data_IF_976222477680
#
_entry.id   IF_976222477680
#
_cell.length_a   1.000
_cell.length_b   1.000
_cell.length_c   1.000
_cell.angle_alpha   90.00
_cell.angle_beta   90.00
_cell.angle_gamma   90.00
#
_symmetry.space_group_name_H-M   'P 1'
#
loop_
_entity.id
_entity.type
_entity.pdbx_description
1 polymer ?
#
# COMPACT_ATOMS: atom_id res chain seq x y z
N UNK A 1 29.78 -10.10 -26.61
CA UNK A 1 28.87 -9.43 -25.91
C UNK A 1 28.38 -8.82 -27.16
N UNK A 2 26.68 -8.86 -26.74
CA UNK A 2 26.11 -7.83 -27.79
C UNK A 2 26.52 -6.04 -27.04
N UNK A 3 26.83 -5.27 -28.58
CA UNK A 3 26.80 -4.03 -28.53
C UNK A 3 25.67 -3.33 -29.20
N UNK A 4 25.47 -2.35 -28.42
CA UNK A 4 24.58 -1.09 -28.81
C UNK A 4 24.90 -0.78 -30.05
N UNK A 5 24.34 -0.87 -30.95
CA UNK A 5 25.05 -0.42 -32.35
C UNK A 5 24.50 1.04 -33.05
N UNK A 6 23.24 1.62 -32.25
CA UNK A 6 22.41 2.42 -32.34
C UNK A 6 21.47 2.80 -31.74
N UNK A 7 21.20 4.31 -30.89
CA UNK A 7 20.34 4.73 -30.57
C UNK A 7 20.09 5.94 -30.99
N UNK A 8 18.79 6.21 -31.50
CA UNK A 8 18.18 7.13 -32.45
C UNK A 8 16.67 7.58 -31.61
N UNK A 9 16.60 9.17 -31.00
CA UNK A 9 15.72 9.70 -30.81
C UNK A 9 14.35 9.85 -31.76
N UNK A 10 13.20 9.73 -32.03
CA UNK A 10 12.51 10.13 -32.51
C UNK A 10 10.99 10.30 -31.87
N UNK A 11 10.37 10.73 -32.66
CA UNK A 11 8.35 10.93 -32.19
C UNK A 11 9.20 12.26 -31.55
N UNK A 12 9.97 13.47 -32.44
CA UNK A 12 10.14 14.88 -31.29
C UNK A 12 10.55 14.86 -29.74
N UNK A 13 11.45 13.41 -29.48
CA UNK A 13 12.40 13.78 -28.39
C UNK A 13 11.32 12.96 -27.50
N UNK A 14 10.03 12.00 -27.56
CA UNK A 14 8.90 11.17 -27.06
C UNK A 14 9.46 9.79 -27.08
N UNK A 15 10.51 9.43 -27.62
CA UNK A 15 10.89 7.66 -27.74
C UNK A 15 12.41 7.50 -28.33
N UNK A 16 13.10 7.11 -27.76
CA UNK A 16 14.54 6.27 -28.09
C UNK A 16 14.09 4.83 -28.35
N UNK A 17 14.46 4.63 -29.59
CA UNK A 17 14.89 3.63 -30.45
C UNK A 17 16.59 3.51 -30.24
N UNK A 18 16.31 1.73 -30.06
CA UNK A 18 17.59 0.98 -29.53
C UNK A 18 17.88 0.30 -30.36
N UNK A 19 18.57 0.21 -31.17
CA UNK A 19 19.25 -0.91 -32.23
C UNK A 19 20.54 -1.79 -31.64
N UNK A 20 20.40 -3.03 -31.25
CA UNK A 20 21.38 -4.16 -31.04
C UNK A 20 21.95 -5.03 -31.89
N UNK A 21 23.19 -4.90 -32.39
CA UNK A 21 23.32 -6.03 -33.80
C UNK A 21 24.33 -6.48 -33.09
N UNK A 22 24.37 -8.28 -33.29
CA UNK A 22 25.71 -9.23 -32.91
C UNK A 22 25.43 -9.73 -33.92
N UNK A 23 26.76 -10.27 -34.40
CA UNK A 23 27.44 -11.17 -35.20
C UNK A 23 27.48 -12.10 -34.56
N UNK A 24 26.87 -13.36 -34.88
CA UNK A 24 26.88 -14.96 -34.23
C UNK A 24 28.48 -15.22 -34.85
N UNK A 25 29.04 -15.84 -33.84
CA UNK A 25 30.20 -16.33 -34.16
C UNK A 25 30.06 -18.30 -34.94
N UNK A 26 29.93 -18.34 -36.10
CA UNK A 26 29.91 -19.50 -36.64
C UNK A 26 30.88 -20.54 -36.32
N UNK A 27 30.71 -21.69 -36.12
CA UNK A 27 32.03 -22.51 -35.27
C UNK A 27 31.92 -23.88 -36.69
N UNK A 28 31.43 -23.79 -37.62
CA UNK A 28 31.08 -24.68 -38.75
C UNK A 28 31.91 -23.51 -39.75
N UNK A 29 32.94 -23.58 -40.36
CA UNK A 29 33.64 -23.45 -41.65
C UNK A 29 33.06 -24.16 -42.63
N UNK A 30 32.36 -23.53 -43.74
CA UNK A 30 31.66 -23.89 -44.78
C UNK A 30 30.85 -23.29 -45.83
N UNK A 31 30.30 -23.69 -46.89
CA UNK A 31 29.35 -23.02 -47.88
C UNK A 31 27.98 -22.42 -47.16
N UNK A 32 27.99 -23.10 -46.18
CA UNK A 32 26.61 -22.86 -45.93
C UNK A 32 26.58 -21.44 -44.66
N UNK A 33 27.76 -21.64 -43.97
CA UNK A 33 27.91 -20.44 -43.14
C UNK A 33 28.14 -18.75 -43.73
N UNK A 34 28.09 -19.00 -45.17
CA UNK A 34 28.21 -17.65 -45.40
C UNK A 34 27.01 -16.53 -46.39
N UNK A 35 25.94 -17.04 -44.77
CA UNK A 35 24.68 -16.53 -45.16
C UNK A 35 23.79 -15.87 -44.00
N UNK A 36 24.62 -16.06 -42.59
CA UNK A 36 24.61 -16.00 -41.29
C UNK A 36 24.31 -14.29 -41.29
N UNK A 37 23.28 -13.57 -41.52
CA UNK A 37 23.13 -12.16 -41.31
C UNK A 37 23.39 -11.53 -39.71
N UNK A 38 23.52 -11.04 -39.39
CA UNK A 38 23.68 -10.21 -38.02
C UNK A 38 22.29 -10.34 -37.63
N UNK A 39 22.14 -10.20 -36.39
CA UNK A 39 20.89 -10.61 -35.55
C UNK A 39 20.67 -9.42 -35.16
N UNK A 40 19.85 -8.59 -35.38
CA UNK A 40 19.20 -7.60 -34.95
C UNK A 40 18.16 -7.15 -34.29
N UNK A 41 18.53 -6.64 -33.26
CA UNK A 41 17.13 -6.69 -32.14
C UNK A 41 16.96 -5.35 -32.11
N UNK A 42 15.61 -4.56 -32.55
CA UNK A 42 15.24 -3.04 -32.09
C UNK A 42 14.35 -2.93 -30.74
N UNK A 43 14.45 -2.00 -30.12
CA UNK A 43 13.53 -1.63 -28.79
C UNK A 43 13.09 -0.17 -28.77
N UNK A 44 11.71 -0.04 -28.41
CA UNK A 44 11.75 1.88 -28.80
C UNK A 44 11.05 2.02 -27.16
N UNK A 45 11.84 2.79 -26.78
CA UNK A 45 11.27 3.21 -25.40
C UNK A 45 10.66 4.37 -25.35
N UNK A 46 9.35 4.51 -25.04
CA UNK A 46 8.29 5.54 -25.44
C UNK A 46 8.16 6.86 -24.01
N UNK A 47 8.34 7.96 -23.78
CA UNK A 47 7.72 8.53 -22.89
C UNK A 47 6.36 8.54 -22.82
N UNK A 48 5.81 7.88 -22.46
CA UNK A 48 4.12 8.44 -22.49
C UNK A 48 4.01 9.25 -21.63
N UNK A 49 3.25 10.21 -21.98
CA UNK A 49 2.78 11.79 -21.07
C UNK A 49 2.48 11.11 -19.13
N UNK A 50 3.02 12.15 -18.45
CA UNK A 50 2.91 11.75 -17.40
C UNK A 50 1.41 11.47 -16.74
N UNK A 51 1.29 10.32 -16.98
CA UNK A 51 -0.33 9.51 -15.77
C UNK A 51 -0.06 9.93 -14.13
N UNK A 52 -0.89 10.23 -13.58
CA UNK A 52 -0.83 10.08 -12.51
C UNK A 52 -0.93 8.81 -11.47
N UNK A 53 -0.13 8.50 -10.51
CA UNK A 53 0.20 6.88 -10.19
C UNK A 53 -1.21 7.10 -8.91
N UNK A 54 -1.63 6.32 -8.56
CA UNK A 54 -2.55 6.41 -7.17
C UNK A 54 -2.45 4.98 -6.73
N UNK A 55 -1.74 3.83 -7.46
CA UNK A 55 -1.97 2.24 -6.51
C UNK A 55 -0.35 1.92 -6.69
N UNK A 56 0.28 1.50 -5.74
CA UNK A 56 1.65 1.31 -5.49
C UNK A 56 2.13 0.37 -4.58
N UNK A 57 2.06 -1.06 -5.36
CA UNK A 57 2.53 -2.05 -4.14
C UNK A 57 4.17 -2.06 -3.81
N UNK A 58 4.84 -1.45 -2.99
CA UNK A 58 6.13 -1.42 -2.69
C UNK A 58 6.82 -2.98 -2.49
N UNK A 59 6.20 -4.16 -2.36
CA UNK A 59 7.39 -5.05 -2.13
C UNK A 59 8.10 -5.58 -3.05
N UNK A 60 9.22 -5.44 -3.05
CA UNK A 60 10.48 -6.09 -4.47
C UNK A 60 10.14 -7.20 -5.00
N UNK A 61 9.89 -8.14 -3.81
CA UNK A 61 9.91 -9.82 -4.51
C UNK A 61 8.80 -10.17 -3.35
N UNK A 62 7.65 -10.13 -3.00
CA UNK A 62 6.90 -10.91 -2.73
C UNK A 62 6.40 -11.85 -3.71
N UNK A 63 5.58 -12.55 -3.26
CA UNK A 63 4.99 -13.13 -4.37
C UNK A 63 2.96 -12.64 -4.07
N UNK A 64 2.49 -12.28 -5.64
CA UNK A 64 1.21 -11.43 -5.38
C UNK A 64 1.30 -10.10 -4.58
N UNK A 65 2.23 -9.33 -4.79
CA UNK A 65 2.51 -7.78 -4.30
C UNK A 65 1.11 -6.97 -3.96
N UNK A 66 0.34 -7.12 -5.38
CA UNK A 66 -0.72 -6.99 -6.10
C UNK A 66 -2.22 -8.69 -6.01
N UNK A 67 -2.36 -8.44 -4.93
CA UNK A 67 -3.43 -10.13 -5.01
C UNK A 67 -4.97 -9.69 -4.73
N UNK A 68 -5.21 -9.98 -6.18
CA UNK A 68 -7.19 -10.12 -6.29
C UNK A 68 -7.71 -11.30 -6.76
N UNK A 69 -8.49 -11.37 -5.86
CA UNK A 69 -9.16 -12.70 -6.64
C UNK A 69 -10.87 -12.58 -6.01
N UNK A 70 -11.54 -13.35 -5.99
CA UNK A 70 -13.27 -13.39 -5.69
C UNK A 70 -13.91 -12.15 -6.08
N UNK A 71 -13.86 -12.23 -7.66
CA UNK A 71 -14.52 -10.98 -8.04
C UNK A 71 -14.00 -9.58 -7.61
N UNK A 72 -12.91 -9.35 -7.18
CA UNK A 72 -12.61 -8.43 -6.78
C UNK A 72 -12.13 -7.06 -7.82
N UNK A 73 -12.36 -5.97 -7.75
CA UNK A 73 -12.21 -4.70 -8.95
C UNK A 73 -11.47 -3.77 -7.98
N UNK A 74 -10.79 -3.32 -9.31
CA UNK A 74 -9.84 -2.00 -8.85
C UNK A 74 -10.23 -0.98 -10.56
N UNK A 75 -10.92 0.16 -9.81
CA UNK A 75 -11.33 1.44 -10.91
C UNK A 75 -9.95 2.40 -10.36
N UNK A 76 -9.79 2.84 -11.26
CA UNK A 76 -8.03 3.70 -11.51
C UNK A 76 -7.91 4.33 -12.87
N UNK A 77 -9.57 4.84 -13.29
CA UNK A 77 -9.42 4.98 -15.27
C UNK A 77 -8.97 6.09 -14.89
N UNK A 78 -8.07 7.19 -14.13
CA UNK A 78 -7.24 8.12 -14.98
C UNK A 78 -5.99 7.99 -14.71
N UNK A 79 -5.26 7.06 -13.68
CA UNK A 79 -4.03 6.57 -13.24
C UNK A 79 -3.90 5.44 -13.17
N UNK A 80 -2.02 5.47 -13.58
CA UNK A 80 -1.65 3.98 -12.66
C UNK A 80 -1.56 3.44 -11.99
N UNK A 81 -1.07 2.29 -11.99
CA UNK A 81 -1.17 1.23 -10.97
C UNK A 81 0.30 0.22 -11.24
N UNK A 82 0.73 0.20 -10.06
CA UNK A 82 2.29 -0.13 -9.70
C UNK A 82 2.57 -1.45 -9.09
N UNK A 83 2.93 -2.66 -9.02
CA UNK A 83 3.82 -3.42 -8.84
C UNK A 83 5.23 -3.45 -8.12
N UNK A 84 6.14 -2.98 -7.71
CA UNK A 84 7.56 -3.13 -7.50
C UNK A 84 8.02 -4.48 -7.62
N UNK A 85 7.30 -5.71 -7.12
CA UNK A 85 7.95 -6.80 -7.37
C UNK A 85 8.16 -7.94 -8.55
N UNK A 86 9.24 -8.46 -8.38
CA UNK A 86 10.34 -9.00 -9.39
C UNK A 86 9.65 -10.47 -9.43
N UNK A 87 8.49 -10.64 -8.54
CA UNK A 87 8.03 -12.14 -8.72
C UNK A 87 7.30 -12.77 -10.04
N UNK A 88 7.32 -13.60 -10.47
CA UNK A 88 6.28 -13.90 -11.20
C UNK A 88 5.02 -13.69 -11.31
N UNK A 89 4.63 -13.44 -10.52
CA UNK A 89 2.77 -13.27 -9.85
C UNK A 89 3.72 -12.30 -8.92
N UNK A 90 3.83 -11.35 -9.34
CA UNK A 90 3.78 -9.89 -9.10
C UNK A 90 2.44 -9.18 -9.09
N UNK A 91 1.29 -9.51 -9.97
CA UNK A 91 -0.21 -8.95 -9.77
C UNK A 91 -0.76 -10.65 -10.24
N UNK A 92 -1.94 -11.20 -9.31
CA UNK A 92 -2.49 -11.99 -9.59
C UNK A 92 -3.79 -11.87 -9.61
N UNK A 93 -4.22 -12.31 -10.64
CA UNK A 93 -5.70 -11.75 -10.92
C UNK A 93 -6.27 -13.39 -10.88
N UNK A 94 -7.22 -13.77 -10.12
CA UNK A 94 -8.03 -14.68 -10.03
C UNK A 94 -9.75 -15.01 -9.81
N UNK A 95 -10.23 -15.59 -9.79
CA UNK A 95 -11.75 -15.76 -9.90
C UNK A 95 -12.62 -14.94 -9.86
N UNK A 96 -12.51 -13.78 -11.47
CA UNK A 96 -13.32 -12.92 -12.32
C UNK A 96 -12.74 -11.98 -11.83
N UNK A 97 -11.90 -11.52 -10.72
CA UNK A 97 -11.17 -9.80 -10.50
C UNK A 97 -10.78 -9.25 -11.56
N UNK A 98 -10.97 -8.13 -11.78
CA UNK A 98 -10.61 -7.04 -12.81
C UNK A 98 -10.15 -6.11 -12.17
N UNK A 99 -9.61 -5.53 -13.27
CA UNK A 99 -8.57 -4.04 -12.75
C UNK A 99 -9.15 -3.13 -14.04
N UNK A 100 -9.55 -1.93 -14.25
CA UNK A 100 -9.65 -0.90 -15.25
C UNK A 100 -8.39 0.24 -14.64
N UNK A 101 -7.54 0.53 -15.22
CA UNK A 101 -6.51 1.62 -14.86
C UNK A 101 -6.15 2.21 -16.45
N UNK A 102 -5.51 3.50 -16.16
CA UNK A 102 -4.96 4.19 -17.42
C UNK A 102 -4.07 3.17 -17.91
N UNK A 103 -2.97 2.82 -17.05
CA UNK A 103 -1.58 1.95 -17.05
C UNK A 103 -1.78 1.15 -15.61
N UNK A 104 -1.17 -0.27 -15.97
CA UNK A 104 -1.24 -1.32 -14.92
C UNK A 104 0.51 -1.94 -15.48
N UNK A 105 2.13 -1.84 -14.39
CA UNK A 105 2.88 -1.93 -14.94
C UNK A 105 3.50 -2.80 -13.09
N UNK A 106 4.17 -3.76 -13.84
CA UNK A 106 4.61 -4.37 -13.00
C UNK A 106 5.96 -5.14 -12.99
N UNK A 107 6.85 -5.05 -12.14
CA UNK A 107 8.42 -5.19 -12.49
C UNK A 107 8.62 -6.30 -12.45
N UNK A 108 7.72 -7.88 -12.22
CA UNK A 108 7.48 -9.01 -12.54
C UNK A 108 6.85 -9.78 -13.64
N UNK A 109 5.95 -10.74 -13.17
CA UNK A 109 5.38 -11.59 -14.00
C UNK A 109 3.61 -11.17 -13.36
N UNK A 110 2.93 -11.55 -14.24
CA UNK A 110 1.08 -11.56 -14.00
C UNK A 110 0.87 -13.26 -14.06
N UNK A 111 0.17 -13.30 -13.26
CA UNK A 111 -0.68 -14.75 -12.94
C UNK A 111 -2.21 -14.35 -13.15
N UNK A 112 -2.58 -15.03 -14.34
CA UNK A 112 -4.07 -14.39 -14.31
C UNK A 112 -4.09 -14.00 -15.87
N UNK A 113 -5.65 -13.92 -16.57
CA UNK A 113 -5.67 -13.83 -17.56
C UNK A 113 -5.49 -12.23 -17.94
N UNK A 114 -4.53 -11.76 -18.88
CA UNK A 114 -4.28 -10.00 -19.20
C UNK A 114 -5.59 -9.37 -19.67
N UNK A 115 -6.65 -10.24 -20.10
CA UNK A 115 -7.77 -9.65 -20.52
C UNK A 115 -9.19 -9.02 -19.06
N UNK A 116 -8.54 -9.36 -18.11
CA UNK A 116 -8.90 -9.03 -16.97
C UNK A 116 -8.46 -7.45 -16.56
N UNK A 117 -7.84 -6.91 -17.14
CA UNK A 117 -7.22 -5.39 -17.12
C UNK A 117 -7.70 -4.43 -18.44
N UNK A 118 -8.55 -3.77 -17.68
CA UNK A 118 -8.67 -2.92 -19.34
C UNK A 118 -8.51 -1.37 -19.08
N UNK A 119 -8.57 -0.65 -20.41
CA UNK A 119 -8.46 -0.46 -21.40
C UNK A 119 -7.36 -1.41 -22.29
N UNK A 120 -6.43 -1.33 -21.35
CA UNK A 120 -4.54 -1.42 -22.04
C UNK A 120 -4.22 -3.00 -21.63
N UNK A 121 -3.42 -3.63 -21.87
CA UNK A 121 -2.89 -5.01 -21.40
C UNK A 121 -1.96 -4.53 -20.71
N UNK A 122 -2.07 -4.99 -19.58
CA UNK A 122 -0.59 -4.38 -18.22
C UNK A 122 0.39 -4.87 -18.57
N UNK A 123 1.39 -3.83 -18.55
CA UNK A 123 2.87 -3.78 -18.60
C UNK A 123 4.21 -5.26 -17.50
N UNK A 124 4.84 -5.59 -18.44
CA UNK A 124 5.84 -6.39 -17.52
C UNK A 124 7.34 -5.98 -17.57
N UNK A 125 8.13 -6.95 -16.58
CA UNK A 125 9.39 -5.96 -16.45
C UNK A 125 9.45 -4.61 -16.70
N UNK A 126 8.57 -3.83 -15.94
CA UNK A 126 8.70 -1.99 -15.75
C UNK A 126 9.75 -2.01 -14.84
N UNK A 127 10.49 -1.13 -14.78
CA UNK A 127 11.34 -0.34 -13.80
C UNK A 127 10.44 -0.12 -12.47
N UNK A 128 11.09 -0.69 -11.45
CA UNK A 128 10.33 -0.40 -10.02
C UNK A 128 10.73 1.03 -9.92
N UNK A 129 9.63 1.29 -9.41
CA UNK A 129 9.36 3.17 -8.70
C UNK A 129 10.09 2.96 -7.29
N UNK A 130 11.06 4.19 -7.24
CA UNK A 130 11.46 4.37 -5.95
C UNK A 130 10.00 4.65 -5.10
N UNK A 131 9.81 4.52 -3.89
CA UNK A 131 9.07 4.71 -2.95
C UNK A 131 9.15 6.31 -3.19
N UNK A 132 7.84 6.55 -3.44
CA UNK A 132 7.71 7.87 -3.80
C UNK A 132 7.64 9.46 -2.39
N UNK A 133 6.88 8.40 -0.84
CA UNK A 133 7.00 8.83 0.02
C UNK A 133 8.02 8.57 0.96
N UNK A 134 9.16 7.88 0.17
CA UNK A 134 10.23 7.12 1.82
C UNK A 134 11.35 8.93 2.68
N UNK A 135 11.19 9.87 1.54
CA UNK A 135 11.84 10.99 2.67
C UNK A 135 10.93 11.90 2.79
N UNK A 136 9.49 11.75 3.10
CA UNK A 136 8.40 12.64 3.78
C UNK A 136 8.71 12.50 5.09
N UNK A 137 9.10 14.20 5.85
CA UNK A 137 8.94 13.75 6.95
C UNK A 137 7.78 13.27 8.04
N UNK A 138 8.50 12.28 8.59
CA UNK A 138 7.19 11.69 9.67
C UNK A 138 6.49 12.72 10.66
N UNK A 139 5.34 12.82 11.50
CA UNK A 139 5.01 13.74 12.16
C UNK A 139 5.91 13.59 13.64
N UNK A 140 6.30 14.82 14.23
CA UNK A 140 6.81 14.83 15.28
C UNK A 140 6.20 14.11 16.70
N UNK A 141 6.18 12.76 17.03
CA UNK A 141 5.28 12.74 18.14
C UNK A 141 6.71 12.70 19.34
N UNK A 142 6.00 13.35 19.76
CA UNK A 142 6.49 13.55 21.47
C UNK A 142 6.73 12.08 22.51
N UNK A 143 7.60 11.53 21.97
CA UNK A 143 8.10 10.11 22.45
C UNK A 143 7.69 10.03 24.11
N UNK A 144 7.28 10.83 24.75
CA UNK A 144 7.22 10.83 26.12
C UNK A 144 5.62 10.90 26.79
N UNK A 145 4.83 10.33 26.05
CA UNK A 145 3.34 10.16 26.27
C UNK A 145 2.71 9.22 26.39
N UNK A 146 3.47 8.16 25.84
CA UNK A 146 3.11 6.75 26.25
C UNK A 146 3.97 5.77 26.95
N UNK A 147 5.22 6.60 27.64
CA UNK A 147 6.17 6.06 28.07
C UNK A 147 5.47 5.01 29.25
N UNK A 148 4.41 5.18 29.78
CA UNK A 148 3.72 4.66 31.16
C UNK A 148 3.27 3.50 30.51
N UNK A 149 3.13 2.68 29.15
CA UNK A 149 2.67 1.93 28.93
C UNK A 149 3.41 0.60 28.97
N UNK A 150 4.64 0.82 29.62
CA UNK A 150 5.64 -0.32 29.94
C UNK A 150 5.61 -0.99 31.40
N UNK A 151 4.45 -0.50 32.07
CA UNK A 151 4.23 -1.54 32.71
C UNK A 151 3.64 -3.31 31.83
N UNK A 152 3.54 -3.25 30.91
CA UNK A 152 3.93 -3.95 29.76
C UNK A 152 4.88 -5.01 30.01
N UNK A 153 6.05 -4.78 30.81
CA UNK A 153 6.40 -5.46 30.95
C UNK A 153 6.13 -6.30 32.35
N UNK A 154 4.90 -6.57 32.75
CA UNK A 154 4.65 -6.99 33.58
C UNK A 154 4.02 -8.38 33.11
N UNK A 155 3.59 -8.13 31.67
CA UNK A 155 2.75 -8.84 30.53
C UNK A 155 3.10 -9.78 29.89
N UNK A 156 3.77 -9.43 29.19
CA UNK A 156 5.39 -10.16 28.49
C UNK A 156 6.06 -10.90 29.22
N UNK A 157 6.14 -10.76 30.14
CA UNK A 157 6.74 -11.24 31.36
C UNK A 157 8.77 -11.08 31.47
N UNK A 158 8.95 -10.91 32.54
CA UNK A 158 10.72 -10.56 32.71
C UNK A 158 11.40 -10.78 31.56
N UNK A 159 11.27 -12.09 31.06
CA UNK A 159 11.67 -12.68 29.81
C UNK A 159 12.23 -12.37 28.41
N UNK A 160 10.95 -11.37 27.93
CA UNK A 160 10.99 -10.88 26.73
C UNK A 160 11.76 -9.54 26.63
N UNK A 161 11.60 -8.81 28.05
CA UNK A 161 13.20 -8.31 28.29
C UNK A 161 14.33 -8.64 28.30
N UNK A 162 15.66 -8.18 27.60
CA UNK A 162 16.87 -8.63 27.74
C UNK A 162 16.80 -7.72 29.27
N UNK A 163 18.46 -8.11 29.41
CA UNK A 163 18.44 -7.35 31.24
C UNK A 163 18.65 -5.74 31.15
N UNK A 164 18.53 -5.49 29.91
CA UNK A 164 18.69 -3.49 29.94
C UNK A 164 17.72 -3.48 29.25
N UNK A 165 16.45 -3.81 29.80
CA UNK A 165 15.00 -3.60 29.42
C UNK A 165 14.98 -3.42 27.84
N UNK A 166 15.41 -3.97 26.91
CA UNK A 166 15.37 -4.12 25.14
C UNK A 166 14.49 -5.43 25.11
N UNK A 167 13.72 -4.88 24.16
CA UNK A 167 12.32 -6.92 23.92
C UNK A 167 14.11 -7.70 23.38
N UNK A 168 14.14 -9.08 23.97
CA UNK A 168 14.84 -10.11 23.81
C UNK A 168 13.61 -10.79 22.09
N UNK A 169 15.05 -10.18 21.28
CA UNK A 169 15.13 -10.96 19.84
C UNK A 169 14.69 -12.15 19.41
N UNK A 170 15.56 -12.43 20.45
CA UNK A 170 15.98 -14.10 19.69
C UNK A 170 14.41 -15.12 20.60
N UNK A 171 14.24 -14.92 21.66
CA UNK A 171 12.78 -15.08 22.20
C UNK A 171 11.84 -14.75 20.94
N UNK A 172 11.54 -13.62 20.67
CA UNK A 172 10.59 -13.36 19.64
C UNK A 172 10.93 -14.45 18.39
N UNK A 173 12.13 -14.65 17.82
CA UNK A 173 12.56 -15.29 16.80
C UNK A 173 12.06 -17.23 16.58
N UNK A 174 12.31 -17.33 18.03
CA UNK A 174 12.04 -18.95 18.63
C UNK A 174 10.29 -18.94 19.00
N UNK A 175 10.21 -18.15 20.03
CA UNK A 175 8.83 -18.28 20.03
C UNK A 175 7.56 -17.89 19.23
N UNK A 176 7.67 -16.43 19.28
CA UNK A 176 6.41 -16.37 18.42
C UNK A 176 6.35 -16.44 16.67
N UNK A 177 7.77 -16.89 16.40
CA UNK A 177 8.02 -17.20 14.80
C UNK A 177 7.13 -18.21 14.50
N UNK A 178 6.80 -19.37 15.64
CA UNK A 178 6.36 -20.05 15.84
C UNK A 178 4.69 -20.04 15.69
N UNK A 179 4.19 -19.42 16.56
CA UNK A 179 2.87 -19.47 16.88
C UNK A 179 2.53 -18.32 15.79
N UNK A 180 3.03 -17.49 15.10
CA UNK A 180 2.55 -16.70 14.04
C UNK A 180 2.42 -16.85 12.85
N UNK A 181 2.62 -18.39 12.10
CA UNK A 181 3.06 -19.07 11.34
C UNK A 181 1.63 -18.60 9.91
N UNK A 182 0.49 -18.44 10.40
CA UNK A 182 -0.20 -18.04 9.06
C UNK A 182 -1.15 -16.88 9.56
N UNK A 183 -1.78 -15.94 8.74
CA UNK A 183 -2.63 -15.09 8.18
C UNK A 183 -4.01 -15.58 9.32
N UNK A 184 -4.45 -16.50 9.31
CA UNK A 184 -5.23 -16.65 9.99
C UNK A 184 -5.33 -16.79 11.59
N UNK A 185 -4.06 -17.06 11.90
CA UNK A 185 -3.61 -17.29 13.43
C UNK A 185 -3.28 -15.82 13.72
N UNK A 186 -2.67 -14.85 12.85
CA UNK A 186 -2.50 -13.08 13.18
C UNK A 186 -3.66 -12.45 13.61
N UNK A 187 -4.75 -12.97 12.64
CA UNK A 187 -6.18 -12.74 13.00
C UNK A 187 -6.66 -12.97 14.10
N UNK A 188 -6.22 -14.11 14.48
CA UNK A 188 -7.35 -14.68 15.94
C UNK A 188 -6.37 -14.25 16.89
N UNK A 189 -5.11 -13.85 16.89
CA UNK A 189 -4.18 -13.08 17.42
C UNK A 189 -4.87 -11.75 17.56
N UNK A 190 -4.96 -11.06 17.08
CA UNK A 190 -5.94 -9.61 17.02
C UNK A 190 -7.16 -9.55 17.20
N UNK A 191 -7.75 -10.69 17.10
CA UNK A 191 -9.22 -10.58 17.34
C UNK A 191 -9.40 -11.09 19.49
N UNK A 192 -8.34 -11.89 19.63
CA UNK A 192 -7.93 -11.65 21.10
C UNK A 192 -7.07 -10.54 21.75
N UNK A 193 -6.51 -9.69 21.29
CA UNK A 193 -5.95 -8.81 21.98
C UNK A 193 -7.80 -7.56 21.32
N UNK A 194 -8.05 -7.52 20.66
CA UNK A 194 -9.32 -6.50 20.48
C UNK A 194 -10.74 -7.45 21.83
N UNK A 195 -10.62 -8.33 21.85
CA UNK A 195 -11.33 -9.17 23.10
C UNK A 195 -10.71 -8.57 24.39
N UNK A 196 -9.68 -8.56 24.77
CA UNK A 196 -8.97 -7.36 26.20
C UNK A 196 -8.47 -8.44 26.51
N UNK A 197 -8.31 -9.80 26.18
CA UNK A 197 -7.91 -10.87 26.99
C UNK A 197 -6.42 -10.99 26.89
N UNK A 198 -5.67 -10.08 25.97
CA UNK A 198 -4.20 -10.20 25.97
C UNK A 198 -4.15 -8.76 26.13
N UNK A 199 -4.59 -7.91 26.16
CA UNK A 199 -4.66 -6.65 26.40
C UNK A 199 -4.79 -5.70 27.99
N UNK A 200 -5.01 -6.84 28.85
CA UNK A 200 -5.59 -6.28 30.31
C UNK A 200 -4.17 -5.20 30.63
N UNK A 201 -3.14 -4.76 30.33
CA UNK A 201 -2.34 -4.22 30.65
C UNK A 201 -1.43 -3.07 29.54
N UNK A 202 -1.98 -3.24 28.11
CA UNK A 202 -2.04 -2.33 27.37
C UNK A 202 -2.81 -1.04 27.51
N UNK A 203 -2.09 0.17 27.63
CA UNK A 203 -3.42 0.91 27.58
C UNK A 203 -4.52 0.60 26.50
N UNK A 204 -4.96 0.91 27.27
CA UNK A 204 -7.14 0.18 26.49
C UNK A 204 -7.14 1.20 25.29
N UNK A 205 -6.75 2.77 25.12
CA UNK A 205 -6.92 3.18 23.85
C UNK A 205 -8.10 3.98 24.42
N UNK A 206 -8.51 4.53 23.81
CA UNK A 206 -10.13 5.35 23.95
C UNK A 206 -11.22 4.64 23.23
N UNK A 207 -12.02 4.12 24.25
CA UNK A 207 -13.20 3.33 24.08
C UNK A 207 -14.50 4.00 23.51
N UNK A 208 -15.27 3.90 22.87
CA UNK A 208 -15.86 4.92 22.42
C UNK A 208 -17.06 3.97 21.95
N UNK A 209 -18.21 3.73 22.65
CA UNK A 209 -19.62 2.96 22.67
C UNK A 209 -20.72 3.76 22.08
N UNK A 210 -20.88 5.63 22.88
CA UNK A 210 -22.09 6.39 22.25
C UNK A 210 -21.33 7.22 20.99
N UNK A 211 -22.14 8.54 21.14
CA UNK A 211 -21.71 10.02 20.52
C UNK A 211 -20.57 10.47 21.05
N UNK A 212 -19.47 10.86 20.30
CA UNK A 212 -18.27 11.61 21.19
C UNK A 212 -17.64 12.10 19.88
N UNK A 213 -17.61 13.57 20.68
CA UNK A 213 -16.07 14.16 19.37
C UNK A 213 -14.87 13.71 20.51
N UNK A 214 -13.47 13.50 19.18
CA UNK A 214 -12.36 13.09 19.45
C UNK A 214 -11.46 14.79 19.16
N UNK A 215 -10.73 14.93 20.30
CA UNK A 215 -9.48 16.14 19.93
C UNK A 215 -8.49 15.15 19.01
N UNK A 216 -7.94 16.33 18.20
CA UNK A 216 -6.70 15.35 17.89
C UNK A 216 -5.02 15.20 18.67
N UNK A 217 -4.88 14.58 18.84
CA UNK A 217 -3.27 14.63 20.09
C UNK A 217 -2.69 12.86 19.85
N UNK A 218 -2.32 12.17 20.78
CA UNK A 218 -1.18 11.29 20.86
C UNK A 218 -2.45 10.24 21.79
N UNK A 219 -2.83 9.07 21.14
CA UNK A 219 -3.72 8.19 21.62
C UNK A 219 -2.65 6.58 21.90
N UNK A 220 -2.55 6.42 22.85
CA UNK A 220 -1.47 5.54 23.50
C UNK A 220 -2.54 4.00 23.15
N UNK A 221 -2.57 3.46 22.58
CA UNK A 221 -3.41 2.15 22.83
C UNK A 221 -4.48 2.58 21.37
N UNK A 222 -4.62 3.52 20.84
CA UNK A 222 -5.48 3.73 19.83
C UNK A 222 -6.81 4.36 19.94
N UNK A 223 -7.98 4.25 19.20
CA UNK A 223 -8.91 4.45 19.23
C UNK A 223 -9.80 3.55 18.77
N UNK A 224 -10.41 2.60 19.95
CA UNK A 224 -11.46 1.99 19.76
C UNK A 224 -13.10 2.74 19.47
N UNK A 225 -13.86 2.49 17.83
CA UNK A 225 -15.08 2.80 18.38
C UNK A 225 -16.23 1.44 18.17
N UNK A 226 -17.11 1.18 19.17
CA UNK A 226 -17.37 0.02 19.31
C UNK A 226 -18.93 0.24 19.39
N UNK A 227 -19.55 0.27 18.06
CA UNK A 227 -21.08 0.60 17.99
C UNK A 227 -21.04 2.16 18.53
N UNK A 228 -20.12 3.16 18.36
CA UNK A 228 -20.22 4.70 18.77
C UNK A 228 -19.97 5.09 17.51
N UNK A 229 -21.05 6.55 17.71
CA UNK A 229 -20.37 7.93 16.63
C UNK A 229 -19.49 8.83 17.18
N UNK A 230 -18.46 8.49 16.17
CA UNK A 230 -17.29 9.75 16.27
C UNK A 230 -17.11 10.88 15.45
N UNK A 231 -17.38 11.95 15.98
CA UNK A 231 -16.92 13.34 15.04
C UNK A 231 -15.25 13.79 15.68
N UNK A 232 -14.51 13.42 14.72
CA UNK A 232 -12.83 13.89 14.64
C UNK A 232 -13.23 15.32 14.28
N UNK A 233 -11.86 16.37 15.10
CA UNK A 233 -11.92 17.36 15.26
C UNK A 233 -10.79 17.46 13.96
N UNK A 234 -10.43 19.04 13.32
CA UNK A 234 -9.36 18.85 12.42
C UNK A 234 -7.80 18.83 13.34
N UNK A 235 -7.19 17.83 12.61
CA UNK A 235 -5.90 17.83 13.31
C UNK A 235 -4.62 16.08 12.91
N UNK A 236 -4.32 16.22 13.58
CA UNK A 236 -3.52 14.77 13.58
C UNK A 236 -3.73 14.12 14.84
N UNK A 237 -3.95 12.78 14.30
CA UNK A 237 -4.08 11.88 15.64
C UNK A 237 -3.19 10.65 15.39
N UNK A 238 -2.36 10.74 16.37
CA UNK A 238 -1.12 10.01 16.62
C UNK A 238 -1.56 8.81 17.04
N UNK A 239 -1.67 7.39 16.58
CA UNK A 239 -1.57 5.89 17.25
C UNK A 239 -0.87 5.06 17.26
N UNK A 240 -0.32 5.46 18.98
CA UNK A 240 0.87 4.93 19.55
C UNK A 240 0.23 3.58 20.02
N UNK A 241 0.70 2.42 19.52
CA UNK A 241 0.94 1.08 20.32
C UNK A 241 -0.32 0.51 20.08
N UNK A 242 -1.06 0.85 19.31
CA UNK A 242 -2.64 1.01 19.22
C UNK A 242 -3.43 1.70 18.05
N UNK A 243 -4.53 0.57 17.28
CA UNK A 243 -4.97 1.02 15.84
C UNK A 243 -6.04 1.59 16.27
N UNK A 244 -6.63 1.65 14.66
CA UNK A 244 -8.13 2.81 15.21
C UNK A 244 -8.87 1.68 14.26
N UNK A 245 -9.74 1.20 15.28
CA UNK A 245 -10.54 0.06 15.37
C UNK A 245 -12.32 0.48 15.21
N UNK A 246 -12.89 0.37 14.54
CA UNK A 246 -14.30 0.87 13.80
C UNK A 246 -15.29 -0.76 13.63
N UNK A 247 -16.03 -0.95 14.72
CA UNK A 247 -16.82 -1.99 14.69
C UNK A 247 -18.36 -2.07 15.21
N UNK A 248 -19.10 -3.06 15.16
CA UNK A 248 -20.39 -3.19 15.69
C UNK A 248 -21.24 -2.09 15.13
N UNK A 249 -21.37 -1.74 13.93
CA UNK A 249 -21.87 -0.58 13.37
C UNK A 249 -21.71 0.96 14.43
N UNK A 250 -20.32 0.97 14.30
CA UNK A 250 -20.12 2.07 14.87
C UNK A 250 -19.70 2.72 13.68
N UNK A 251 -19.45 4.59 13.52
CA UNK A 251 -19.51 5.75 12.85
C UNK A 251 -18.38 6.64 13.36
N UNK A 252 -17.44 6.66 11.78
CA UNK A 252 -16.15 7.20 12.60
C UNK A 252 -16.15 8.47 10.79
N UNK A 253 -15.90 9.71 11.77
CA UNK A 253 -16.32 11.08 10.35
C UNK A 253 -14.99 12.18 10.93
N UNK A 254 -14.51 12.70 9.80
CA UNK A 254 -13.34 13.97 10.30
C UNK A 254 -13.65 14.56 9.01
N UNK A 255 -13.02 15.61 9.11
CA UNK A 255 -12.84 16.64 7.83
C UNK A 255 -11.36 17.36 8.58
N UNK A 256 -10.40 17.45 7.53
CA UNK A 256 -8.84 17.48 7.76
C UNK A 256 -7.91 16.83 9.18
N UNK A 257 -8.17 15.80 9.01
CA UNK A 257 -7.68 14.33 9.78
C UNK A 257 -6.88 13.75 9.43
N UNK A 258 -5.51 13.74 10.01
CA UNK A 258 -4.68 12.38 9.50
C UNK A 258 -4.16 11.92 10.47
N UNK A 259 -3.88 10.39 10.45
CA UNK A 259 -3.54 9.74 11.09
C UNK A 259 -2.43 9.35 11.03
N UNK A 260 -1.23 9.26 12.13
CA UNK A 260 0.10 8.56 12.21
C UNK A 260 -0.20 7.75 12.98
N UNK A 261 0.16 5.96 12.42
CA UNK A 261 -0.03 4.77 12.80
C UNK A 261 1.60 4.26 13.21
N UNK A 262 1.84 4.80 14.89
CA UNK A 262 3.16 4.57 15.17
C UNK A 262 3.24 3.68 16.55
N UNK A 263 4.67 3.19 16.71
CA UNK A 263 4.54 2.88 18.25
C UNK A 263 5.50 1.01 17.73
N UNK A 264 6.17 1.11 18.73
CA UNK A 264 7.48 -0.29 18.54
C UNK A 264 7.04 -1.78 18.25
N UNK A 265 5.52 -2.06 18.68
CA UNK A 265 5.22 -3.16 18.39
C UNK A 265 4.35 -3.20 17.47
N UNK A 266 4.26 -2.30 16.22
CA UNK A 266 3.33 -2.53 15.00
C UNK A 266 2.01 -2.84 15.11
N UNK A 267 1.47 -2.33 16.61
CA UNK A 267 -0.28 -2.75 16.76
C UNK A 267 -1.04 -1.76 16.11
N UNK A 268 -0.63 -0.62 15.56
CA UNK A 268 -1.26 0.63 14.94
C UNK A 268 -1.71 0.08 13.53
N UNK A 269 -2.68 -0.37 13.60
CA UNK A 269 -3.16 -1.09 12.20
C UNK A 269 -4.91 -0.54 12.19
N UNK A 270 -5.57 -0.11 10.89
CA UNK A 270 -6.68 -0.26 10.66
C UNK A 270 -7.41 -1.14 10.13
N UNK A 271 -8.50 -0.85 10.70
CA UNK A 271 -9.40 -2.18 11.50
C UNK A 271 -11.02 -1.90 10.83
N UNK A 272 -11.44 -1.98 9.81
CA UNK A 272 -12.55 -1.02 9.88
C UNK A 272 -13.60 -2.19 9.37
N UNK A 273 -14.33 -2.30 9.94
CA UNK A 273 -15.55 -3.85 10.11
C UNK A 273 -16.86 -3.74 9.40
N UNK A 274 -17.43 -4.69 8.79
CA UNK A 274 -18.07 -4.52 7.29
C UNK A 274 -19.30 -3.99 7.61
N UNK A 275 -19.68 -3.74 9.12
CA UNK A 275 -21.02 -3.01 9.46
C UNK A 275 -20.76 -1.80 10.13
N UNK A 276 -19.26 -0.70 9.95
CA UNK A 276 -18.65 0.45 10.15
C UNK A 276 -19.37 1.24 8.85
N UNK A 277 -18.95 2.19 9.77
CA UNK A 277 -19.34 3.63 8.54
C UNK A 277 -18.13 4.79 8.19
N UNK A 278 -17.22 4.99 7.58
CA UNK A 278 -16.21 5.62 7.61
C UNK A 278 -16.40 7.06 6.56
N UNK A 279 -15.78 8.18 6.93
CA UNK A 279 -16.03 9.34 6.05
C UNK A 279 -14.58 10.64 6.76
N UNK A 280 -14.00 10.63 5.74
CA UNK A 280 -12.57 11.17 6.16
C UNK A 280 -11.57 11.55 5.05
N UNK A 281 -11.96 12.95 5.28
CA UNK A 281 -10.87 13.54 4.38
C UNK A 281 -9.32 14.10 5.20
N UNK A 282 -8.33 14.15 4.29
CA UNK A 282 -6.99 13.96 4.55
C UNK A 282 -6.80 15.75 5.21
N UNK A 283 -5.46 16.06 5.88
CA UNK A 283 -5.25 17.59 6.57
C UNK A 283 -4.97 18.19 5.13
N UNK A 284 -5.13 19.70 4.76
CA UNK A 284 -5.25 20.28 4.10
C UNK A 284 -3.59 21.41 4.15
N UNK A 285 -2.87 21.09 5.41
CA UNK A 285 -1.81 22.16 5.65
C UNK A 285 -1.37 21.04 6.71
N UNK A 286 0.00 21.50 7.15
CA UNK A 286 1.17 20.99 8.44
C UNK A 286 1.76 19.45 7.72
N UNK A 287 2.35 18.90 8.39
CA UNK A 287 2.97 17.71 8.38
C UNK A 287 2.37 16.51 7.67
N UNK A 288 0.79 16.45 7.79
CA UNK A 288 0.20 15.74 7.22
C UNK A 288 -0.67 15.77 6.02
N UNK A 289 -0.45 17.23 5.85
CA UNK A 289 -1.01 17.90 4.12
C UNK A 289 -1.47 16.55 3.54
N UNK A 290 -2.56 16.49 2.87
CA UNK A 290 -2.90 15.45 1.80
C UNK A 290 -2.53 13.90 2.25
N UNK A 291 -2.19 13.47 3.39
CA UNK A 291 -1.80 12.03 4.20
C UNK A 291 -3.02 11.68 5.01
N UNK A 292 -4.20 10.98 4.12
CA UNK A 292 -5.32 10.36 5.65
C UNK A 292 -4.39 9.57 6.71
N UNK A 293 -3.75 8.40 6.11
CA UNK A 293 -3.28 7.59 6.69
C UNK A 293 -1.36 7.79 6.45
N UNK A 294 -0.72 6.92 7.49
CA UNK A 294 0.74 7.59 7.44
C UNK A 294 1.21 6.41 9.00
N UNK A 295 1.53 5.57 7.88
CA UNK A 295 1.71 4.21 8.65
C UNK A 295 3.96 4.75 9.08
N UNK A 296 3.98 4.20 9.85
CA UNK A 296 5.71 4.31 10.55
C UNK A 296 6.39 3.42 9.94
N UNK A 297 7.61 3.55 9.58
CA UNK A 297 8.36 2.85 8.27
C UNK A 297 9.33 2.15 9.34
N UNK A 298 9.44 2.21 10.96
CA UNK A 298 10.31 1.23 11.53
C UNK A 298 9.49 0.41 12.42
N UNK A 299 8.37 -0.30 12.17
CA UNK A 299 7.53 -1.19 12.84
C UNK A 299 8.28 -2.34 13.08
N UNK A 300 8.33 -2.86 13.84
CA UNK A 300 9.12 -4.35 14.61
C UNK A 300 7.94 -5.60 13.94
N UNK A 301 7.15 -5.13 14.21
CA UNK A 301 5.82 -6.44 13.85
C UNK A 301 4.81 -5.85 12.91
N UNK A 302 4.53 -7.00 11.66
CA UNK A 302 3.56 -6.68 10.72
C UNK A 302 2.20 -7.48 10.56
N UNK A 303 1.75 -6.51 10.82
CA UNK A 303 0.19 -6.77 10.94
C UNK A 303 -0.50 -6.27 9.53
N UNK A 304 -1.77 -7.03 9.28
CA UNK A 304 -2.71 -6.42 8.44
C UNK A 304 -3.25 -5.38 8.84
N UNK A 305 -3.33 -4.29 7.98
CA UNK A 305 -4.64 -3.53 7.94
C UNK A 305 -5.73 -3.87 7.52
N UNK A 306 -7.03 -3.72 7.55
CA UNK A 306 -7.89 -4.64 6.66
C UNK A 306 -9.22 -3.34 7.08
N UNK A 307 -9.65 -3.43 5.73
CA UNK A 307 -10.64 -2.39 5.37
C UNK A 307 -11.76 -3.31 4.65
N UNK A 308 -12.98 -3.54 5.81
CA UNK A 308 -14.03 -4.54 5.23
C UNK A 308 -15.27 -3.36 5.51
N UNK A 309 -15.18 -2.21 5.32
CA UNK A 309 -16.41 -1.66 5.58
C UNK A 309 -17.31 -1.69 4.44
N UNK A 310 -18.44 -1.91 4.79
CA UNK A 310 -19.38 -1.76 3.64
C UNK A 310 -19.67 -0.24 3.31
N UNK A 311 -19.63 0.71 4.15
CA UNK A 311 -19.61 2.19 3.77
C UNK A 311 -18.35 2.99 4.23
N UNK A 312 -17.76 3.23 3.62
CA UNK A 312 -16.10 3.53 3.58
C UNK A 312 -15.81 4.47 2.43
N UNK A 313 -17.20 5.21 1.51
CA UNK A 313 -17.11 5.84 0.46
C UNK A 313 -16.44 6.99 0.13
N UNK A 314 -16.15 7.91 1.28
CA UNK A 314 -15.56 8.88 1.40
C UNK A 314 -13.85 8.73 1.97
N UNK A 315 -12.92 8.28 1.49
CA UNK A 315 -11.85 8.61 1.66
C UNK A 315 -10.43 9.31 1.09
N UNK A 316 -11.08 10.43 1.23
CA UNK A 316 -9.93 11.41 0.39
C UNK A 316 -8.17 11.73 1.33
N UNK A 317 -7.84 11.57 0.24
CA UNK A 317 -6.28 12.07 0.96
C UNK A 317 -5.24 10.31 0.04
N UNK A 318 -4.33 10.74 0.85
CA UNK A 318 -3.53 9.01 0.45
C UNK A 318 -3.02 8.68 1.67
N UNK A 319 -2.99 7.11 0.88
CA UNK A 319 -3.40 6.12 2.33
C UNK A 319 -1.45 5.74 2.35
N UNK A 320 -0.22 5.66 2.81
CA UNK A 320 0.65 5.21 3.25
C UNK A 320 0.94 3.97 3.76
N UNK A 321 1.57 3.10 3.53
CA UNK A 321 1.21 1.79 4.28
C UNK A 321 2.59 0.95 4.05
N UNK A 322 3.75 1.31 4.27
CA UNK A 322 4.60 1.16 3.26
C UNK A 322 5.14 -0.95 4.24
N UNK A 323 5.38 -0.44 5.42
CA UNK A 323 5.86 -1.49 6.28
C UNK A 323 4.26 -2.86 5.92
N UNK A 324 3.28 -2.75 5.64
CA UNK A 324 2.22 -3.68 6.27
C UNK A 324 1.19 -4.20 5.02
N UNK A 325 0.91 -5.44 4.84
CA UNK A 325 -0.57 -5.53 3.55
C UNK A 325 -1.32 -4.43 3.96
N UNK A 326 -2.07 -4.23 2.88
CA UNK A 326 -3.66 -3.56 2.78
C UNK A 326 -4.41 -4.59 2.56
N UNK A 327 -5.43 -5.33 3.18
CA UNK A 327 -6.63 -6.18 3.30
C UNK A 327 -8.00 -5.51 3.07
N UNK A 328 -8.55 -5.64 1.58
CA UNK A 328 -9.79 -4.89 1.09
C UNK A 328 -10.59 -6.19 1.18
N UNK A 329 -11.95 -6.21 1.93
CA UNK A 329 -12.99 -7.08 1.77
C UNK A 329 -14.00 -7.16 1.87
N UNK A 330 -14.33 -5.58 1.53
CA UNK A 330 -15.76 -4.66 1.68
C UNK A 330 -17.17 -5.55 0.35
N UNK A 331 -17.98 -5.65 0.96
CA UNK A 331 -19.10 -5.84 -0.17
C UNK A 331 -19.65 -4.95 -1.11
N UNK A 332 -19.24 -3.57 -0.86
CA UNK A 332 -19.83 -2.23 -1.62
C UNK A 332 -18.32 -1.89 -1.85
N UNK A 333 -18.29 -0.50 -2.81
CA UNK A 333 -17.21 0.48 -3.18
C UNK A 333 -16.80 1.24 -1.89
N UNK A 334 -15.44 1.00 -1.97
CA UNK A 334 -14.74 2.02 -1.30
C UNK A 334 -14.20 3.25 -1.79
N UNK A 335 -14.15 4.06 -1.21
CA UNK A 335 -13.40 5.92 -1.65
C UNK A 335 -13.97 5.87 -3.30
N UNK A 336 -15.43 5.82 -3.56
CA UNK A 336 -16.11 5.97 -4.71
C UNK A 336 -17.03 7.16 -4.87
N UNK A 337 -16.75 8.03 -3.56
CA UNK A 337 -17.22 9.29 -3.52
C UNK A 337 -16.06 10.34 -3.32
N UNK A 338 -15.20 9.96 -3.13
CA UNK A 338 -13.44 10.59 -2.64
C UNK A 338 -13.33 11.63 -4.04
N UNK A 339 -13.06 12.47 -3.91
CA UNK A 339 -12.41 13.34 -5.13
C UNK A 339 -11.43 12.74 -5.50
N UNK A 340 -10.09 12.11 -4.39
CA UNK A 340 -9.27 11.65 -5.37
C UNK A 340 -8.80 10.29 -4.10
N UNK A 341 -8.36 9.41 -4.34
CA UNK A 341 -7.83 8.08 -3.40
C UNK A 341 -6.34 8.09 -3.49
N UNK A 342 -5.23 7.95 -3.23
CA UNK A 342 -4.01 7.33 -3.42
C UNK A 342 -3.82 6.39 -2.72
N UNK A 343 -2.82 5.42 -2.81
CA UNK A 343 -2.21 4.04 -1.89
C UNK A 343 -1.20 3.68 -2.09
N UNK A 344 -0.10 3.72 -1.53
CA UNK A 344 1.22 3.27 -1.17
C UNK A 344 1.17 2.28 -0.04
N UNK A 345 1.71 0.92 -0.05
CA UNK A 345 1.81 0.26 0.47
C UNK A 345 2.42 -1.43 -0.02
N UNK A 346 2.74 -1.85 1.12
CA UNK A 346 3.84 -3.04 1.08
C UNK A 346 3.23 -4.36 0.02
N UNK A 347 1.92 -4.18 0.59
CA UNK A 347 1.13 -5.39 -0.56
C UNK A 347 -0.53 -5.14 -0.46
N UNK A 348 -1.14 -5.35 -1.23
CA UNK A 348 -2.80 -5.48 -1.52
C UNK A 348 -3.15 -7.07 -1.44
N UNK A 349 -4.27 -7.47 -0.78
CA UNK A 349 -4.76 -8.29 -0.63
C UNK A 349 -6.44 -7.97 -0.56
N UNK A 350 -7.36 -8.51 -2.26
CA UNK A 350 -8.44 -8.12 -2.17
C UNK A 350 -9.05 -8.93 -2.62
N UNK A 351 -10.49 -9.52 -1.57
CA UNK A 351 -10.78 -10.80 -1.73
C UNK A 351 -11.90 -10.51 -0.98
N UNK A 352 -13.58 -11.27 -1.51
CA UNK A 352 -15.03 -11.35 -1.29
C UNK A 352 -15.09 -10.73 -2.36
N UNK A 353 -14.68 -9.87 -3.03
CA UNK A 353 -15.39 -9.28 -3.78
C UNK A 353 -15.53 -7.55 -4.09
N UNK A 354 -14.58 -6.79 -3.50
CA UNK A 354 -14.65 -5.72 -3.52
C UNK A 354 -14.26 -4.66 -4.09
N UNK A 355 -15.13 -3.51 -4.30
CA UNK A 355 -14.39 -3.03 -5.99
C UNK A 355 -13.85 -1.64 -5.05
N UNK A 356 -12.20 -1.32 -5.56
CA UNK A 356 -11.67 -0.30 -4.76
C UNK A 356 -11.75 0.77 -5.87
N UNK A 357 -12.03 2.29 -5.52
CA UNK A 357 -12.34 3.31 -6.75
C UNK A 357 -11.42 4.35 -6.62
N UNK A 358 -10.24 4.72 -7.38
CA UNK A 358 -9.31 5.76 -7.12
C UNK A 358 -9.18 6.41 -8.27
N UNK A 359 -10.25 7.70 -7.50
CA UNK A 359 -10.37 8.88 -8.02
C UNK A 359 -9.36 9.83 -8.45
N UNK A 360 -9.29 10.69 -9.40
CA UNK A 360 -8.48 11.09 -9.27
C UNK A 360 -8.22 13.00 -9.74
N UNK A 361 -9.07 13.15 -8.88
CA UNK A 361 -9.78 14.92 -9.53
C UNK A 361 -9.37 15.93 -8.37
N UNK A 362 -7.98 15.55 -8.81
CA UNK A 362 -6.90 16.63 -7.57
C UNK A 362 -7.02 18.07 -8.09
N UNK A 363 -7.78 18.71 -9.27
CA UNK A 363 -7.96 19.74 -9.13
C UNK A 363 -9.54 20.68 -8.44
N UNK A 364 -10.21 19.84 -8.31
CA UNK A 364 -11.15 20.24 -7.59
C UNK A 364 -11.44 19.73 -5.92
N UNK A 365 -10.68 19.37 -5.90
CA UNK A 365 -10.19 18.76 -4.07
C UNK A 365 -9.59 20.34 -3.52
N UNK A 366 -9.71 20.57 -2.22
CA UNK A 366 -9.25 21.04 -1.32
C UNK A 366 -7.88 20.53 -0.55
N UNK A 367 -7.91 19.29 -0.75
CA UNK A 367 -6.63 18.59 -0.32
C UNK A 367 -5.78 18.48 -0.84
N UNK A 368 -4.69 18.96 -0.78
CA UNK A 368 -2.89 18.59 -1.58
C UNK A 368 -2.68 17.67 -1.55
N UNK A 369 -2.27 17.29 -2.83
CA UNK A 369 -1.92 16.04 -3.05
C UNK A 369 -0.06 15.86 -2.84
N UNK A 370 0.33 14.87 -2.11
CA UNK A 370 1.86 15.35 -1.45
C UNK A 370 2.70 14.75 -3.18
N UNK A 371 4.08 15.35 -2.38
CA UNK A 371 4.85 15.68 -4.01
C UNK A 371 5.10 13.58 -4.09
N UNK A 372 5.30 13.44 -5.40
CA UNK A 372 5.83 11.91 -5.37
C UNK A 372 4.84 11.45 -6.23
N UNK A 373 3.61 11.53 -5.61
CA UNK A 373 1.88 11.22 -5.89
C UNK A 373 1.31 11.61 -6.52
N UNK A 374 0.44 10.91 -7.52
CA UNK A 374 -1.15 12.38 -7.83
C UNK A 374 -0.43 13.13 -8.69
N UNK A 375 0.95 13.15 -9.05
CA UNK A 375 2.01 14.17 -9.47
C UNK A 375 2.09 14.01 -11.39
N UNK A 376 1.82 15.06 -12.67
CA UNK A 376 1.92 14.86 -13.36
C UNK A 376 3.37 14.72 -14.02
N UNK A 377 4.30 15.22 -12.97
CA UNK A 377 5.59 15.17 -13.18
C UNK A 377 6.64 14.47 -13.51
N UNK A 378 6.44 13.24 -13.40
CA UNK A 378 7.33 11.90 -13.65
C UNK A 378 6.73 11.36 -14.75
N UNK A 379 7.54 11.23 -16.10
CA UNK A 379 7.54 10.47 -17.09
C UNK A 379 7.21 9.38 -17.10
N UNK A 380 6.12 8.36 -17.89
CA UNK A 380 6.02 6.98 -17.03
C UNK A 380 6.75 6.40 -18.74
N UNK A 381 7.89 5.50 -18.47
CA UNK A 381 8.26 5.32 -19.46
C UNK A 381 7.86 4.04 -20.37
N UNK A 382 7.08 4.45 -20.91
CA UNK A 382 6.66 2.91 -22.14
C UNK A 382 7.64 1.99 -22.52
N UNK A 383 7.63 0.79 -22.05
CA UNK A 383 8.55 0.11 -23.10
C UNK A 383 7.93 -0.13 -24.36
N UNK A 384 7.59 0.56 -25.50
CA UNK A 384 6.75 -0.45 -26.39
C UNK A 384 8.16 -1.05 -27.20
N UNK A 385 7.73 -2.68 -27.36
CA UNK A 385 8.32 -3.45 -28.75
C UNK A 385 7.62 -3.06 -29.70
N UNK A 386 7.88 -2.82 -31.25
CA UNK A 386 7.64 -2.70 -32.16
C UNK A 386 8.38 -3.40 -33.23
N UNK A 387 7.74 -4.27 -34.11
CA UNK A 387 8.39 -5.61 -34.60
C UNK A 387 8.41 -4.39 -36.04
#
# INVERSE_FOLDING_TARGET
RPHITDAEVIDGGKAVKVTISVEPKTYFPGPIAQGVSAIRVKAIAEVSGGGYVCMIGLSPNEDSTLDMHDKARVRAENCAIYSNSKNKNSLRLANKARVKADLVCVAGGIAGPKSAVSPNEPLTDCPPLTDPLRDRPEPNVGLLECDNILGASSILGKDLLGKDGLLNLDLLKGGLGGVLGGVGEKVKLLQQILKGDLVGNLAPGAIVTGKTTLEPGTYCGGINVIGGDVTLKPGTYVLNNGGIVVMNGGKLQGENVGFFLTGALGLSTIQFAASSTISLTAPRAGDMAGMLFFEDRDVLFKFPHIMASNNARNLVGTIYLPGNTLEINAKNPIADQSDYTVIVARKFDMKDGPELVLNTDYESSLIPVPEGVGNKSRPIVKLAYRD
#
